data_IF_066445897765
#
_entry.id   IF_066445897765
#
_cell.length_a   1.000
_cell.length_b   1.000
_cell.length_c   1.000
_cell.angle_alpha   90.00
_cell.angle_beta   90.00
_cell.angle_gamma   90.00
#
_symmetry.space_group_name_H-M   'P 1'
#
loop_
_entity.id
_entity.type
_entity.pdbx_description
1 polymer ?
#
# COMPACT_ATOMS: atom_id res chain seq x y z
N UNK A 1 48.17 -12.83 32.19
CA UNK A 1 47.47 -11.54 32.09
C UNK A 1 46.65 -11.15 30.56
N UNK A 2 46.66 -12.31 29.67
CA UNK A 2 46.07 -12.43 28.09
C UNK A 2 44.89 -12.94 28.22
N UNK A 3 44.82 -13.95 29.47
CA UNK A 3 43.65 -14.83 29.45
C UNK A 3 42.23 -14.16 29.98
N UNK A 4 42.75 -13.36 31.22
CA UNK A 4 41.40 -12.93 31.41
C UNK A 4 41.03 -11.57 30.73
N UNK A 5 41.60 -10.89 29.98
CA UNK A 5 41.14 -10.12 28.88
C UNK A 5 40.39 -10.23 27.69
N UNK A 6 40.18 -11.84 27.44
CA UNK A 6 39.46 -12.15 26.72
C UNK A 6 38.74 -13.07 27.28
N UNK A 7 38.49 -13.20 27.98
CA UNK A 7 37.22 -13.47 28.89
C UNK A 7 36.23 -12.49 29.36
N UNK A 8 37.03 -11.21 29.25
CA UNK A 8 36.27 -10.10 29.46
C UNK A 8 35.62 -9.73 28.76
N UNK A 9 36.08 -9.44 27.44
CA UNK A 9 35.28 -9.33 25.90
C UNK A 9 34.52 -10.15 25.56
N UNK A 10 34.85 -11.32 25.62
CA UNK A 10 33.54 -12.34 25.54
C UNK A 10 32.32 -12.35 26.21
N UNK A 11 32.49 -11.48 27.83
CA UNK A 11 31.00 -11.23 28.70
C UNK A 11 30.83 -9.61 27.84
N UNK A 12 31.47 -8.84 27.41
CA UNK A 12 30.56 -7.40 26.50
C UNK A 12 30.06 -7.92 25.70
N UNK A 13 30.59 -8.89 24.81
CA UNK A 13 29.77 -9.16 23.61
C UNK A 13 28.35 -9.97 23.94
N UNK A 14 28.49 -10.93 24.95
CA UNK A 14 26.80 -11.45 25.45
C UNK A 14 25.73 -10.41 26.40
N UNK A 15 26.71 -9.64 26.78
CA UNK A 15 25.54 -8.28 27.53
C UNK A 15 25.37 -7.49 26.58
N UNK A 16 26.15 -7.25 25.42
CA UNK A 16 25.76 -6.52 24.68
C UNK A 16 25.16 -6.29 23.44
N UNK A 17 25.29 -7.53 23.09
CA UNK A 17 24.37 -8.53 22.07
C UNK A 17 23.00 -8.77 22.65
N UNK A 18 22.66 -8.47 23.53
CA UNK A 18 21.46 -8.46 24.35
C UNK A 18 20.56 -7.05 24.17
N UNK A 19 21.33 -6.03 23.52
CA UNK A 19 20.57 -5.21 22.59
C UNK A 19 19.93 -5.36 21.33
N UNK A 20 19.24 -6.62 21.42
CA UNK A 20 18.66 -6.96 20.09
C UNK A 20 17.58 -5.22 19.65
N UNK A 21 17.99 -4.72 19.07
CA UNK A 21 16.98 -4.00 17.86
C UNK A 21 15.13 -4.24 18.15
N UNK A 22 14.58 -3.84 19.26
CA UNK A 22 13.07 -3.48 19.54
C UNK A 22 13.05 -2.96 18.09
N UNK A 23 12.96 -2.94 17.09
CA UNK A 23 12.19 -2.19 15.78
C UNK A 23 10.70 -2.61 16.53
N UNK A 24 10.28 -1.48 16.91
CA UNK A 24 9.10 -1.36 17.44
C UNK A 24 8.55 -0.43 16.02
N UNK A 25 7.96 -1.65 15.12
CA UNK A 25 7.39 -0.96 14.41
C UNK A 25 5.85 -0.46 15.27
N UNK A 26 5.94 0.82 15.11
CA UNK A 26 4.14 1.40 14.75
C UNK A 26 3.42 0.65 14.15
N UNK A 27 2.57 0.02 15.06
CA UNK A 27 1.34 -0.47 14.26
C UNK A 27 0.65 0.67 13.89
N UNK A 28 1.28 1.11 12.90
CA UNK A 28 0.29 2.38 11.82
C UNK A 28 -1.16 2.26 11.60
N UNK A 29 -1.27 3.53 12.57
CA UNK A 29 -2.89 3.05 12.44
C UNK A 29 -3.78 3.51 11.37
N UNK A 30 -4.65 2.23 10.80
CA UNK A 30 -5.17 2.81 9.40
C UNK A 30 -6.25 3.69 9.20
N UNK A 31 -5.96 4.98 8.81
CA UNK A 31 -6.46 5.90 8.64
C UNK A 31 -7.38 5.83 7.51
N UNK A 32 -8.68 5.40 7.36
CA UNK A 32 -9.49 5.20 6.49
C UNK A 32 -10.32 6.58 6.27
N UNK A 33 -9.91 7.70 6.76
CA UNK A 33 -11.06 8.76 6.29
C UNK A 33 -10.32 9.49 5.40
N UNK A 34 -10.85 10.04 4.68
CA UNK A 34 -10.60 11.74 3.47
C UNK A 34 -11.58 12.14 2.92
N UNK A 35 -11.56 13.48 3.49
CA UNK A 35 -12.62 14.64 2.99
C UNK A 35 -13.77 13.72 3.91
N UNK A 36 -14.90 13.93 3.21
CA UNK A 36 -16.20 13.16 3.26
C UNK A 36 -16.15 11.42 3.68
N UNK A 37 -15.57 11.34 2.67
CA UNK A 37 -15.67 9.64 2.39
C UNK A 37 -14.71 8.94 3.79
N UNK A 38 -15.38 7.68 4.05
CA UNK A 38 -15.02 6.88 4.69
C UNK A 38 -15.03 5.40 4.78
N UNK A 39 -13.85 4.91 4.57
CA UNK A 39 -13.60 3.90 3.84
C UNK A 39 -14.02 2.31 4.66
N UNK A 40 -13.76 1.29 4.31
CA UNK A 40 -14.28 -0.37 5.41
C UNK A 40 -12.73 -0.53 4.99
N UNK A 41 -12.34 -1.31 6.23
CA UNK A 41 -10.98 -1.98 5.98
C UNK A 41 -11.58 -2.88 5.34
N UNK A 42 -10.48 -3.34 4.34
CA UNK A 42 -8.75 -3.21 4.50
C UNK A 42 -8.18 -1.80 4.02
N UNK A 43 -9.35 -1.15 2.92
CA UNK A 43 -9.38 0.08 2.33
C UNK A 43 -8.96 1.59 3.47
N UNK A 44 -7.68 1.91 3.02
CA UNK A 44 -7.54 3.28 3.73
C UNK A 44 -6.39 4.05 3.43
N UNK A 45 -5.43 5.31 3.65
CA UNK A 45 -5.55 6.04 3.29
C UNK A 45 -3.83 6.22 4.01
N UNK A 46 -2.95 5.32 5.05
CA UNK A 46 -2.82 5.45 5.61
C UNK A 46 -1.56 4.14 5.43
N UNK A 47 -0.29 4.23 5.63
CA UNK A 47 0.21 3.30 5.32
C UNK A 47 -0.15 1.86 6.43
N UNK A 48 -1.02 1.94 7.57
CA UNK A 48 -1.45 1.23 8.15
C UNK A 48 -2.56 0.16 7.98
N UNK A 49 -2.84 0.40 6.55
CA UNK A 49 -3.79 -0.02 5.66
C UNK A 49 -3.47 -1.23 4.99
N UNK A 50 -3.76 -2.32 4.61
CA UNK A 50 -3.53 -3.45 4.17
C UNK A 50 -3.74 -3.05 2.74
N UNK A 51 -4.61 -1.87 2.17
CA UNK A 51 -4.55 -1.48 0.95
C UNK A 51 -4.88 0.07 1.07
N UNK A 52 -3.46 0.69 0.59
CA UNK A 52 -3.31 1.85 1.16
C UNK A 52 -3.82 2.43 -0.56
N UNK A 53 -4.24 3.51 -0.06
CA UNK A 53 -5.21 4.84 -1.73
C UNK A 53 -4.42 6.03 -1.07
N UNK A 54 -4.26 6.64 -2.38
CA UNK A 54 -4.19 8.06 -2.11
C UNK A 54 -5.81 9.13 -1.82
N UNK A 55 -5.32 9.96 -0.81
CA UNK A 55 -6.69 10.71 -0.62
C UNK A 55 -6.13 12.03 -1.58
N UNK A 56 -7.27 12.54 -2.67
CA UNK A 56 -7.28 13.44 -3.76
C UNK A 56 -7.43 14.78 -2.69
N UNK A 57 -6.84 15.59 -2.81
CA UNK A 57 -7.32 17.13 -1.85
C UNK A 57 -8.25 17.61 -2.71
N UNK A 58 -7.82 18.49 -4.23
CA UNK A 58 -9.17 18.19 -5.43
C UNK A 58 -10.28 18.09 -5.31
N UNK A 59 -10.54 16.87 -5.44
CA UNK A 59 -11.49 15.75 -5.54
C UNK A 59 -12.53 15.30 -4.39
N UNK A 60 -11.75 15.48 -3.39
CA UNK A 60 -11.95 14.87 -1.71
C UNK A 60 -12.12 12.96 -2.37
N UNK A 61 -11.44 12.51 -3.23
CA UNK A 61 -12.13 11.78 -3.71
C UNK A 61 -10.66 10.13 -3.48
N UNK A 62 -10.72 8.87 -2.93
CA UNK A 62 -9.74 7.97 -3.33
C UNK A 62 -8.89 7.63 -4.59
N UNK A 63 -8.39 7.64 -4.90
CA UNK A 63 -7.14 7.69 -6.26
C UNK A 63 -6.24 6.07 -5.89
N UNK A 64 -6.04 5.27 -6.97
CA UNK A 64 -5.19 4.21 -6.86
C UNK A 64 -3.84 4.71 -7.46
N UNK A 65 -2.73 5.18 -8.05
CA UNK A 65 -1.86 5.94 -8.41
C UNK A 65 -2.74 7.07 -9.23
N UNK A 66 -2.72 7.23 -10.78
CA UNK A 66 -3.48 7.75 -10.96
C UNK A 66 -4.55 7.37 -11.37
N UNK A 67 -5.22 6.67 -11.19
CA UNK A 67 -6.64 5.98 -11.43
C UNK A 67 -7.88 6.58 -10.14
N UNK A 68 -8.54 7.08 -10.70
CA UNK A 68 -10.13 7.70 -9.44
C UNK A 68 -10.80 6.36 -8.84
N UNK A 69 -11.07 6.54 -8.01
CA UNK A 69 -11.70 5.15 -7.34
C UNK A 69 -12.88 5.98 -7.45
N UNK A 70 -13.96 4.77 -7.93
CA UNK A 70 -15.68 5.20 -8.19
C UNK A 70 -16.51 4.82 -7.22
N UNK A 71 -16.47 3.80 -6.50
CA UNK A 71 -17.21 3.16 -5.92
C UNK A 71 -16.17 2.12 -4.66
N UNK A 72 -16.79 2.08 -3.71
CA UNK A 72 -16.17 0.73 -2.65
C UNK A 72 -17.03 -0.07 -2.03
N UNK A 73 -16.82 -1.41 -2.07
CA UNK A 73 -17.91 -2.26 -1.32
C UNK A 73 -17.26 -2.70 -0.41
N UNK A 74 -17.00 -3.91 0.27
CA UNK A 74 -16.95 -4.68 2.08
C UNK A 74 -15.95 -4.83 1.04
N UNK A 75 -15.60 -5.36 -0.44
CA UNK A 75 -14.69 -6.90 -0.85
C UNK A 75 -14.18 -6.02 -1.76
N UNK A 76 -14.54 -4.74 -3.09
CA UNK A 76 -13.49 -5.07 -4.20
C UNK A 76 -14.16 -3.22 -4.01
N UNK A 77 -13.16 -2.68 -5.07
CA UNK A 77 -13.05 -1.69 -5.81
C UNK A 77 -13.28 -1.52 -6.88
N UNK A 78 -14.58 -0.21 -7.33
CA UNK A 78 -14.57 0.01 -8.81
C UNK A 78 -13.45 1.17 -9.12
N UNK A 79 -12.82 0.92 -9.92
CA UNK A 79 -11.55 1.98 -10.46
C UNK A 79 -11.95 2.30 -11.72
N UNK A 80 -11.64 3.87 -12.22
CA UNK A 80 -11.91 4.08 -13.05
C UNK A 80 -10.79 4.27 -14.36
N UNK A 81 -10.48 3.84 -15.39
CA UNK A 81 -9.18 3.48 -15.94
C UNK A 81 -9.60 4.29 -17.29
N UNK A 82 -8.98 5.55 -17.57
CA UNK A 82 -9.85 6.26 -18.56
C UNK A 82 -9.04 5.51 -20.63
N UNK A 83 -9.60 6.03 -21.34
CA UNK A 83 -9.06 5.41 -22.56
C UNK A 83 -8.23 6.59 -22.33
N UNK A 84 -6.50 5.56 -22.72
CA UNK A 84 -5.29 6.17 -23.53
C UNK A 84 -4.50 5.47 -24.06
N UNK A 85 -4.49 5.66 -25.73
CA UNK A 85 -3.97 4.69 -26.79
C UNK A 85 -2.33 4.38 -26.54
N UNK A 86 -2.00 5.85 -26.36
CA UNK A 86 -0.64 5.20 -25.54
C UNK A 86 0.30 5.18 -24.65
N UNK A 87 -0.89 4.74 -23.75
CA UNK A 87 -0.93 4.10 -22.48
C UNK A 87 0.35 3.24 -22.05
N UNK A 88 1.29 3.16 -21.52
CA UNK A 88 2.00 1.96 -21.44
C UNK A 88 1.74 0.81 -20.39
N UNK A 89 1.66 -0.45 -20.42
CA UNK A 89 1.21 -1.73 -19.80
C UNK A 89 1.99 -1.08 -17.69
N UNK A 90 3.08 -0.66 -18.09
CA UNK A 90 3.71 -0.02 -16.78
C UNK A 90 3.45 0.93 -15.88
N UNK A 91 2.36 2.02 -16.59
CA UNK A 91 1.29 2.92 -15.80
C UNK A 91 0.00 2.41 -15.27
N UNK A 92 -0.17 0.91 -15.29
CA UNK A 92 -1.27 0.25 -14.75
C UNK A 92 -0.71 -0.30 -13.99
N UNK A 93 0.73 -0.78 -13.61
CA UNK A 93 1.29 -1.33 -12.08
C UNK A 93 0.57 -1.30 -10.80
N UNK A 94 0.09 0.56 -10.57
CA UNK A 94 -1.05 0.94 -9.19
C UNK A 94 -1.97 -0.24 -9.35
N UNK A 95 -2.57 -0.85 -10.20
CA UNK A 95 -3.79 -1.30 -10.52
C UNK A 95 -4.17 -2.82 -9.80
N UNK A 96 -2.40 -3.37 -9.27
CA UNK A 96 -1.59 -4.77 -9.34
C UNK A 96 -1.11 -5.05 -8.13
N UNK A 97 -1.70 -4.77 -6.79
CA UNK A 97 -0.78 -4.69 -5.84
C UNK A 97 -1.09 -5.89 -5.17
N UNK A 98 -0.58 -5.98 -4.31
CA UNK A 98 0.56 -7.58 -2.98
C UNK A 98 -1.11 -7.68 -2.68
N UNK A 99 -2.33 -7.18 -2.09
CA UNK A 99 -3.28 -7.48 -1.63
C UNK A 99 -4.71 -6.95 -1.93
N UNK A 100 -4.67 -6.82 -3.87
CA UNK A 100 -5.29 -6.62 -4.79
C UNK A 100 -5.34 -7.18 -5.90
N UNK A 101 -5.88 -7.16 -7.06
CA UNK A 101 -6.08 -7.55 -8.29
C UNK A 101 -6.94 -6.93 -9.05
N UNK A 102 -7.00 -6.44 -10.40
CA UNK A 102 -8.18 -6.49 -11.24
C UNK A 102 -9.07 -7.73 -11.02
N UNK A 103 -10.48 -7.94 -11.14
CA UNK A 103 -11.07 -9.45 -11.24
C UNK A 103 -11.27 -9.45 -12.70
N UNK A 104 -11.90 -10.84 -12.98
CA UNK A 104 -12.70 -11.14 -14.26
C UNK A 104 -13.30 -10.68 -15.26
N UNK A 105 -14.16 -9.84 -13.62
CA UNK A 105 -15.66 -8.54 -14.17
C UNK A 105 -14.86 -7.27 -15.16
N UNK A 106 -13.46 -7.28 -14.92
CA UNK A 106 -12.32 -6.24 -15.56
C UNK A 106 -13.31 -5.87 -16.79
N UNK A 107 -13.60 -4.71 -17.72
CA UNK A 107 -13.83 -4.29 -19.18
C UNK A 107 -12.68 -4.18 -19.99
N UNK A 108 -11.76 -4.95 -19.41
CA UNK A 108 -10.04 -3.96 -20.40
C UNK A 108 -10.76 -4.64 -22.12
N UNK A 109 -11.25 -6.16 -21.87
CA UNK A 109 -11.72 -6.50 -23.23
C UNK A 109 -12.94 -5.39 -23.55
N UNK A 110 -13.89 -5.35 -23.36
CA UNK A 110 -14.96 -4.33 -24.22
C UNK A 110 -14.56 -3.49 -25.11
N UNK A 111 -15.45 -3.51 -26.13
CA UNK A 111 -15.07 -2.44 -26.84
C UNK A 111 -15.47 -0.59 -26.33
N UNK A 112 -15.29 -0.33 -25.22
CA UNK A 112 -15.48 1.11 -25.26
C UNK A 112 -14.37 1.53 -24.91
N UNK A 113 -12.80 1.05 -24.62
CA UNK A 113 -11.75 1.78 -25.28
C UNK A 113 -11.54 1.79 -26.97
N UNK A 114 -12.14 2.60 -27.46
CA UNK A 114 -12.11 3.04 -28.24
C UNK A 114 -10.96 3.99 -28.76
N UNK A 115 -9.77 3.52 -29.19
CA UNK A 115 -8.92 4.16 -29.95
C UNK A 115 -9.01 5.04 -30.94
N UNK A 116 -9.35 6.11 -31.43
CA UNK A 116 -9.45 6.53 -32.68
C UNK A 116 -8.48 6.50 -33.45
#
# INVERSE_FOLDING_TARGET
>A
MISHNLNLILIIIVIGGSLFLRASSSAETCNRKCGGLTLSYPFGFSPGCPIQLNCSAEDHGAKIGEFSVRNVTENSILVGVPSNCTRKIEDMTPLFGTHYAPTSENNFLRPRLVCH
#
